data_IF_148628115532
#
_entry.id   IF_148628115532
#
_cell.length_a   1.000
_cell.length_b   1.000
_cell.length_c   1.000
_cell.angle_alpha   90.00
_cell.angle_beta   90.00
_cell.angle_gamma   90.00
#
_symmetry.space_group_name_H-M   'P 1'
#
loop_
_entity.id
_entity.type
_entity.pdbx_description
1 polymer ?
#
# COMPACT_ATOMS: atom_id res chain seq x y z
N UNK A 1 -33.00 -13.31 -10.82
CA UNK A 1 -31.74 -12.26 -10.25
C UNK A 1 -32.32 -10.97 -9.79
N UNK A 2 -33.28 -10.99 -9.20
CA UNK A 2 -33.53 -9.65 -8.23
C UNK A 2 -33.02 -9.94 -6.55
N UNK A 3 -32.50 -11.08 -6.52
CA UNK A 3 -32.44 -11.22 -5.05
C UNK A 3 -30.85 -10.75 -4.48
N UNK A 4 -29.95 -10.26 -5.36
CA UNK A 4 -28.33 -10.46 -5.30
C UNK A 4 -28.51 -8.52 -4.32
N UNK A 5 -29.27 -7.98 -4.60
CA UNK A 5 -29.22 -6.13 -4.26
C UNK A 5 -30.32 -6.28 -2.24
N UNK A 6 -29.72 -7.42 -2.09
CA UNK A 6 -30.90 -7.24 -0.78
C UNK A 6 -29.67 -7.18 0.33
N UNK A 7 -29.81 -6.16 1.46
CA UNK A 7 -28.80 -6.36 2.50
C UNK A 7 -28.23 -7.50 2.91
N UNK A 8 -29.32 -8.68 3.07
CA UNK A 8 -29.26 -9.58 3.99
C UNK A 8 -27.92 -10.48 2.93
N UNK A 9 -28.41 -10.18 1.45
CA UNK A 9 -27.22 -11.23 0.14
C UNK A 9 -26.15 -10.30 0.76
N UNK A 10 -25.90 -9.27 0.20
CA UNK A 10 -24.55 -8.27 0.31
C UNK A 10 -23.98 -8.74 1.68
N UNK A 11 -24.39 -8.44 3.01
CA UNK A 11 -24.12 -8.96 4.41
C UNK A 11 -23.54 -10.62 4.38
N UNK A 12 -24.36 -11.23 3.70
CA UNK A 12 -23.86 -12.68 4.14
C UNK A 12 -22.42 -13.02 2.77
N UNK A 13 -22.35 -12.28 2.12
CA UNK A 13 -21.50 -12.67 1.02
C UNK A 13 -19.94 -12.14 1.69
N UNK A 14 -20.31 -10.52 2.12
CA UNK A 14 -19.11 -9.59 2.52
C UNK A 14 -18.87 -10.10 3.94
N UNK A 15 -19.42 -10.41 4.58
CA UNK A 15 -19.36 -10.54 6.29
C UNK A 15 -18.19 -11.41 6.22
N UNK A 16 -18.26 -12.39 5.72
CA UNK A 16 -16.99 -13.46 6.24
C UNK A 16 -15.37 -13.03 5.40
N UNK A 17 -15.94 -12.37 3.98
CA UNK A 17 -14.49 -11.73 3.64
C UNK A 17 -14.07 -10.65 4.96
N UNK A 18 -14.60 -9.67 4.95
CA UNK A 18 -14.30 -8.60 5.97
C UNK A 18 -14.08 -8.89 7.63
N UNK A 19 -14.22 -10.26 7.91
CA UNK A 19 -13.73 -10.85 9.38
C UNK A 19 -12.45 -11.68 9.39
N UNK A 20 -12.12 -12.00 7.45
CA UNK A 20 -11.03 -12.95 7.35
C UNK A 20 -10.01 -11.33 7.32
N UNK A 21 -10.49 -10.68 6.86
CA UNK A 21 -9.59 -8.75 6.85
C UNK A 21 -9.18 -8.70 7.78
N UNK A 22 -10.55 -8.44 8.46
CA UNK A 22 -10.08 -7.75 10.15
C UNK A 22 -8.94 -8.73 10.61
N UNK A 23 -9.11 -9.81 10.52
CA UNK A 23 -8.30 -11.04 11.53
C UNK A 23 -6.89 -10.80 10.86
N UNK A 24 -6.70 -10.23 9.69
CA UNK A 24 -5.17 -9.69 9.08
C UNK A 24 -4.97 -8.61 9.96
N UNK A 25 -5.17 -7.19 9.35
CA UNK A 25 -5.55 -6.08 9.88
C UNK A 25 -5.50 -5.95 11.23
N UNK A 26 -5.47 -6.88 12.41
CA UNK A 26 -5.53 -7.14 13.37
C UNK A 26 -3.53 -7.66 13.64
N UNK A 27 -3.60 -8.32 13.08
CA UNK A 27 -2.00 -8.28 12.74
C UNK A 27 -0.94 -7.91 12.54
N UNK A 28 -1.59 -6.70 11.64
CA UNK A 28 -0.56 -5.53 11.21
C UNK A 28 -0.50 -4.23 12.31
N UNK A 29 -1.98 -4.51 13.06
CA UNK A 29 -2.12 -2.97 14.04
C UNK A 29 -1.05 -4.12 15.72
N UNK A 30 -0.94 -5.09 15.36
CA UNK A 30 0.00 -5.68 16.71
C UNK A 30 1.48 -5.92 16.31
N UNK A 31 1.75 -5.54 14.46
CA UNK A 31 3.62 -5.31 14.07
C UNK A 31 3.31 -3.98 14.37
N UNK A 32 2.49 -3.23 14.38
CA UNK A 32 2.41 -1.28 14.73
C UNK A 32 2.80 -1.16 16.31
N UNK A 33 1.78 -2.20 17.20
CA UNK A 33 2.25 -1.92 18.79
C UNK A 33 3.71 -2.51 19.17
N UNK A 34 4.65 -3.33 18.54
CA UNK A 34 5.63 -3.25 18.46
C UNK A 34 6.47 -2.29 18.45
N UNK A 35 6.57 -1.30 17.62
CA UNK A 35 7.44 -0.39 17.41
C UNK A 35 6.72 0.91 18.37
N UNK A 36 5.65 0.80 18.86
CA UNK A 36 4.96 2.31 19.89
C UNK A 36 6.08 3.37 20.45
N UNK A 37 6.88 2.52 21.11
CA UNK A 37 8.17 2.94 22.12
C UNK A 37 8.01 3.69 21.52
N UNK A 38 9.27 3.84 19.80
CA UNK A 38 9.84 4.58 18.82
C UNK A 38 8.98 5.56 18.17
N UNK A 39 7.85 5.33 17.93
CA UNK A 39 6.63 6.34 17.01
C UNK A 39 6.30 7.16 18.13
N UNK A 40 6.03 7.04 19.10
CA UNK A 40 5.45 7.70 20.55
C UNK A 40 6.92 9.01 20.71
N UNK A 41 8.04 8.33 20.56
CA UNK A 41 9.36 8.89 20.66
C UNK A 41 9.76 10.31 19.39
N UNK A 42 8.97 9.87 18.10
CA UNK A 42 9.18 10.81 16.94
C UNK A 42 7.62 10.99 16.41
N UNK A 43 7.02 12.25 16.78
CA UNK A 43 5.96 12.45 16.16
C UNK A 43 5.61 12.65 14.79
N UNK A 44 6.65 12.83 14.21
CA UNK A 44 6.85 12.89 12.63
C UNK A 44 6.86 11.85 12.06
N UNK A 45 7.55 10.55 12.88
CA UNK A 45 7.12 9.41 12.03
C UNK A 45 5.41 8.91 12.66
N UNK A 46 4.90 8.64 13.66
CA UNK A 46 3.52 8.34 13.62
C UNK A 46 2.85 9.03 12.70
N UNK A 47 2.86 10.25 12.34
CA UNK A 47 2.15 11.31 11.35
C UNK A 47 2.26 10.43 9.86
N UNK A 48 3.64 10.05 9.72
CA UNK A 48 3.85 9.18 8.37
C UNK A 48 3.40 7.87 8.13
N UNK A 49 2.87 7.22 9.14
CA UNK A 49 2.55 5.79 9.32
C UNK A 49 0.93 5.18 8.73
N UNK A 50 0.17 6.01 8.65
CA UNK A 50 -1.58 6.12 8.16
C UNK A 50 -1.06 6.22 6.65
N UNK A 51 -0.21 7.89 6.19
CA UNK A 51 -0.41 8.33 4.93
C UNK A 51 0.42 7.57 4.23
N UNK A 52 1.62 7.16 5.10
CA UNK A 52 2.54 5.93 3.96
C UNK A 52 1.87 4.68 3.48
N UNK A 53 1.26 3.80 4.71
CA UNK A 53 0.26 3.17 3.94
C UNK A 53 -0.44 2.82 3.11
N UNK A 54 -1.21 3.72 3.38
CA UNK A 54 -2.77 4.12 2.35
C UNK A 54 -2.34 4.53 1.26
N UNK A 55 -1.07 5.88 0.67
CA UNK A 55 -0.34 5.72 0.07
C UNK A 55 0.32 4.68 -0.92
N UNK A 56 0.89 3.82 -0.46
CA UNK A 56 1.74 2.80 -0.57
C UNK A 56 0.21 1.64 -1.35
N UNK A 57 -0.37 1.56 -0.55
CA UNK A 57 -2.36 0.69 -0.88
C UNK A 57 -3.05 1.12 -2.42
N UNK A 58 -2.95 2.51 -2.08
CA UNK A 58 -3.31 3.41 -3.68
C UNK A 58 -2.53 2.67 -4.83
N UNK A 59 -1.16 3.32 -4.34
CA UNK A 59 -0.45 3.22 -6.36
C UNK A 59 -0.43 1.37 -6.29
N UNK A 60 -0.45 0.63 -5.41
CA UNK A 60 -1.03 -1.04 -5.79
C UNK A 60 -2.59 -0.95 -6.39
N UNK A 61 -3.00 -0.25 -5.81
CA UNK A 61 -4.82 -0.39 -6.55
C UNK A 61 -4.94 0.06 -7.65
N UNK A 62 -3.63 0.72 -7.77
CA UNK A 62 -4.07 1.88 -8.90
C UNK A 62 -3.66 0.69 -10.12
N UNK A 63 -2.17 0.13 -10.32
CA UNK A 63 -1.62 -0.65 -10.77
C UNK A 63 -2.81 -1.90 -11.10
N UNK A 64 -3.24 -2.95 -9.65
CA UNK A 64 -4.08 -3.40 -9.83
C UNK A 64 -4.91 -3.20 -10.67
N UNK A 65 -5.58 -1.93 -10.98
CA UNK A 65 -6.92 -1.76 -11.55
C UNK A 65 -7.04 -1.66 -13.03
N UNK A 66 -4.97 -1.25 -13.50
CA UNK A 66 -4.56 -1.17 -14.79
C UNK A 66 -4.65 -2.49 -15.73
N UNK A 67 -3.62 -3.79 -14.41
CA UNK A 67 -4.03 -5.02 -15.02
C UNK A 67 -4.99 -5.42 -15.55
N UNK A 68 -5.71 -5.37 -14.40
CA UNK A 68 -7.28 -5.70 -14.77
C UNK A 68 -8.17 -5.22 -15.94
N UNK A 69 -7.87 -4.17 -15.78
CA UNK A 69 -8.71 -3.70 -17.22
C UNK A 69 -7.97 -4.23 -18.28
N UNK A 70 -6.55 -4.60 -18.17
CA UNK A 70 -5.99 -4.87 -19.72
C UNK A 70 -6.16 -6.66 -20.01
N UNK A 71 -6.37 -7.16 -18.67
CA UNK A 71 -7.53 -8.18 -18.59
C UNK A 71 -8.64 -8.94 -19.18
N UNK A 72 -9.35 -7.94 -18.58
CA UNK A 72 -10.78 -7.71 -19.05
C UNK A 72 -10.90 -7.72 -20.51
N UNK A 73 -10.11 -6.84 -21.59
CA UNK A 73 -9.56 -6.20 -22.80
C UNK A 73 -8.96 -7.09 -23.40
N UNK A 74 -8.80 -8.41 -22.93
CA UNK A 74 -7.49 -9.67 -23.84
C UNK A 74 -6.54 -8.78 -23.99
N UNK A 75 -5.91 -7.82 -23.30
CA UNK A 75 -4.48 -7.09 -23.98
C UNK A 75 -3.38 -7.37 -22.80
N UNK A 76 -3.84 -8.15 -21.85
CA UNK A 76 -2.94 -8.42 -20.83
C UNK A 76 -1.48 -9.12 -21.34
N UNK A 77 -0.37 -8.95 -21.08
CA UNK A 77 0.73 -9.47 -21.35
C UNK A 77 1.58 -9.27 -20.33
N UNK A 78 2.46 -10.74 -20.07
CA UNK A 78 3.24 -10.93 -18.62
C UNK A 78 4.67 -11.35 -18.96
N UNK A 79 4.72 -10.35 -20.79
CA UNK A 79 6.56 -10.41 -21.09
C UNK A 79 6.53 -9.50 -20.65
N UNK A 80 8.01 -9.98 -19.58
CA UNK A 80 9.22 -8.82 -19.43
C UNK A 80 9.65 -7.44 -20.15
N UNK A 81 9.13 -7.82 -21.36
CA UNK A 81 9.45 -6.64 -22.48
C UNK A 81 8.30 -5.96 -22.79
N UNK A 82 7.10 -6.37 -22.34
CA UNK A 82 5.94 -5.37 -22.55
C UNK A 82 6.09 -3.85 -22.24
N UNK A 83 5.99 -3.10 -22.82
CA UNK A 83 6.27 -1.86 -22.27
C UNK A 83 4.86 -1.23 -21.47
N UNK A 84 3.69 -1.84 -21.95
CA UNK A 84 2.64 -1.58 -20.57
C UNK A 84 2.82 -1.93 -19.64
N UNK A 85 3.48 -2.93 -19.20
CA UNK A 85 3.75 -4.01 -17.87
C UNK A 85 4.83 -2.97 -17.10
N UNK A 86 6.03 -2.73 -18.31
CA UNK A 86 6.86 -2.00 -17.58
C UNK A 86 6.81 -0.70 -17.09
N UNK A 87 5.88 -0.16 -18.06
CA UNK A 87 6.07 1.32 -18.50
C UNK A 87 4.67 1.70 -17.18
N UNK A 88 3.82 0.62 -16.67
CA UNK A 88 2.80 0.88 -15.39
C UNK A 88 3.41 0.85 -14.10
N UNK A 89 4.71 -0.12 -14.27
CA UNK A 89 5.31 -0.62 -13.21
C UNK A 89 6.41 0.66 -13.00
N UNK A 90 7.38 1.47 -13.81
CA UNK A 90 8.19 2.47 -13.87
C UNK A 90 7.10 3.80 -13.48
N UNK A 91 5.98 3.65 -13.88
CA UNK A 91 4.93 4.87 -13.50
C UNK A 91 4.51 5.03 -11.75
N UNK A 92 4.36 3.77 -11.44
CA UNK A 92 3.94 3.55 -9.95
C UNK A 92 5.23 4.27 -9.51
N UNK A 93 6.31 3.81 -9.80
CA UNK A 93 7.54 4.10 -8.78
C UNK A 93 8.09 5.57 -9.12
N UNK A 94 7.75 6.45 -9.84
CA UNK A 94 7.57 7.55 -10.31
C UNK A 94 6.63 8.02 -9.66
N UNK A 95 5.65 8.10 -9.36
CA UNK A 95 4.80 8.08 -8.77
C UNK A 95 4.78 8.24 -7.15
N UNK A 96 5.57 7.13 -6.72
CA UNK A 96 5.89 7.54 -5.33
C UNK A 96 7.24 8.17 -5.07
N UNK A 97 8.17 8.22 -5.99
CA UNK A 97 9.23 9.64 -5.82
C UNK A 97 8.67 10.95 -5.97
N UNK A 98 7.68 11.26 -6.40
CA UNK A 98 7.14 12.76 -6.40
C UNK A 98 6.10 12.75 -5.57
N UNK A 99 4.96 11.67 -4.67
CA UNK A 99 4.08 11.86 -3.35
C UNK A 99 4.89 11.62 -2.59
N UNK A 100 5.83 10.63 -1.96
CA UNK A 100 6.16 10.57 -0.75
C UNK A 100 7.22 11.81 -0.10
N UNK A 101 8.02 13.17 -1.11
CA UNK A 101 8.89 14.01 -0.46
C UNK A 101 7.24 14.57 0.13
N UNK A 102 6.52 15.39 -0.71
CA UNK A 102 5.20 15.90 -0.38
C UNK A 102 4.84 15.27 0.81
N UNK A 103 4.37 14.10 1.29
CA UNK A 103 4.12 13.33 2.79
C UNK A 103 4.87 13.70 3.70
N UNK A 104 6.41 13.75 3.24
CA UNK A 104 7.42 13.87 4.59
C UNK A 104 7.41 15.00 4.47
N UNK A 105 7.22 16.28 3.86
CA UNK A 105 6.91 17.56 3.80
C UNK A 105 5.78 17.85 4.98
N UNK A 106 4.62 17.24 4.42
CA UNK A 106 3.26 17.31 5.04
C UNK A 106 3.28 17.37 6.46
N UNK A 107 3.76 15.62 6.88
CA UNK A 107 4.30 15.12 8.21
C UNK A 107 5.01 16.06 9.15
N UNK A 108 6.27 16.33 8.46
CA UNK A 108 6.97 17.50 9.22
C UNK A 108 5.85 18.16 9.74
N UNK A 109 5.19 19.11 8.57
CA UNK A 109 4.70 20.12 8.75
C UNK A 109 3.66 20.09 10.06
N UNK A 110 2.93 18.83 9.95
CA UNK A 110 1.82 18.63 10.83
C UNK A 110 2.44 18.53 12.39
N UNK A 111 3.23 18.07 12.67
CA UNK A 111 3.91 17.73 13.97
C UNK A 111 5.04 19.15 14.23
N UNK A 112 5.24 20.17 13.19
CA UNK A 112 5.56 21.40 14.03
C UNK A 112 5.09 22.29 14.57
N UNK A 113 3.38 22.23 14.15
CA UNK A 113 2.26 22.84 14.73
C UNK A 113 1.64 22.33 15.70
N UNK A 114 1.60 20.95 15.85
CA UNK A 114 1.04 19.89 16.87
C UNK A 114 1.38 19.54 18.19
N UNK A 115 2.64 18.75 17.68
CA UNK A 115 3.62 18.31 18.60
C UNK A 115 5.10 18.28 19.16
N UNK A 116 4.82 19.37 18.49
CA UNK A 116 6.57 19.87 18.16
C UNK A 116 7.81 19.24 17.80
N UNK A 117 9.37 19.47 16.80
CA UNK A 117 9.87 19.38 16.08
C UNK A 117 10.55 18.16 16.75
N UNK A 118 11.21 17.20 16.32
CA UNK A 118 12.18 16.37 17.44
C UNK A 118 12.90 15.79 16.41
N UNK A 119 12.87 15.82 14.77
CA UNK A 119 13.59 15.31 13.42
C UNK A 119 13.86 16.29 12.55
N UNK A 120 15.08 16.48 12.09
CA UNK A 120 15.46 17.46 11.41
C UNK A 120 14.35 17.02 9.57
N UNK A 121 13.66 17.91 8.76
CA UNK A 121 12.69 17.99 7.84
C UNK A 121 13.30 17.13 6.70
N UNK A 122 14.87 17.12 6.33
CA UNK A 122 15.70 16.03 5.39
C UNK A 122 15.47 14.93 5.72
N UNK A 123 15.59 14.53 7.55
CA UNK A 123 15.43 12.99 8.00
C UNK A 123 13.99 12.61 7.69
N UNK A 124 13.05 13.41 8.11
CA UNK A 124 11.91 12.94 7.92
C UNK A 124 11.27 12.63 5.87
N UNK A 125 11.83 13.45 5.31
CA UNK A 125 11.93 13.29 3.86
C UNK A 125 12.27 12.22 3.14
N UNK A 126 13.45 12.19 3.63
CA UNK A 126 14.54 10.78 3.29
C UNK A 126 13.87 9.65 3.40
N UNK A 127 13.44 9.30 5.13
CA UNK A 127 12.43 8.17 5.62
C UNK A 127 11.23 8.09 4.67
N UNK A 128 10.73 9.26 4.32
CA UNK A 128 9.57 8.82 3.74
C UNK A 128 9.31 8.75 2.34
N UNK A 129 10.61 9.08 2.09
CA UNK A 129 11.13 8.92 0.34
C UNK A 129 11.12 7.25 0.39
N UNK A 130 12.34 6.92 0.99
CA UNK A 130 13.10 5.53 0.87
C UNK A 130 11.65 4.55 1.48
N UNK A 131 11.28 4.75 2.24
CA UNK A 131 9.95 3.59 2.95
C UNK A 131 9.00 3.73 1.55
N UNK A 132 8.88 4.84 1.01
CA UNK A 132 7.66 4.84 0.08
C UNK A 132 8.33 4.65 -1.42
N UNK A 133 9.29 4.17 -1.74
CA UNK A 133 10.35 3.83 -3.17
C UNK A 133 10.16 2.20 -2.75
N UNK A 134 10.70 1.56 -1.50
CA UNK A 134 10.42 0.36 -1.28
C UNK A 134 8.97 -0.30 -1.16
N UNK A 135 8.20 0.88 -0.49
CA UNK A 135 7.02 0.20 -0.82
C UNK A 135 5.93 0.19 -1.95
N UNK A 136 6.13 1.05 -3.18
CA UNK A 136 6.15 1.29 -4.59
C UNK A 136 6.41 -0.23 -5.12
N UNK A 137 7.96 -0.65 -4.98
CA UNK A 137 8.36 -1.56 -5.39
C UNK A 137 7.86 -2.88 -4.75
N UNK A 138 7.53 -2.80 -3.72
CA UNK A 138 6.96 -3.84 -2.98
C UNK A 138 5.28 -4.39 -3.82
N UNK A 139 4.77 -3.06 -3.91
CA UNK A 139 3.19 -3.00 -4.34
C UNK A 139 3.52 -3.83 -6.10
N UNK A 140 4.17 -3.36 -6.81
CA UNK A 140 4.71 -3.53 -8.41
C UNK A 140 4.85 -4.91 -8.21
N UNK A 141 5.40 -5.33 -7.38
CA UNK A 141 5.77 -6.79 -7.82
C UNK A 141 5.16 -7.68 -7.20
N UNK A 142 3.98 -7.75 -5.84
CA UNK A 142 3.06 -8.52 -5.29
C UNK A 142 1.65 -8.09 -6.19
N UNK A 143 1.41 -6.70 -6.80
CA UNK A 143 0.44 -6.40 -8.31
C UNK A 143 0.40 -7.29 -9.37
N UNK A 144 1.77 -7.41 -9.96
CA UNK A 144 2.16 -8.62 -10.95
C UNK A 144 2.20 -9.50 -10.47
N UNK A 145 2.84 -10.20 -9.49
CA UNK A 145 2.35 -11.59 -8.98
C UNK A 145 1.29 -12.54 -8.92
N UNK A 146 0.35 -11.43 -8.04
CA UNK A 146 -0.90 -11.80 -7.51
C UNK A 146 -1.70 -11.78 -9.17
N UNK A 147 -2.46 -10.72 -9.48
CA UNK A 147 -2.72 -10.73 -11.00
C UNK A 147 -2.08 -11.89 -11.87
N UNK A 148 -0.93 -12.04 -11.63
CA UNK A 148 -0.34 -13.98 -12.63
C UNK A 148 -1.18 -15.13 -12.14
N UNK A 149 -0.98 -14.65 -10.53
CA UNK A 149 -1.39 -16.50 -9.96
C UNK A 149 -3.15 -16.23 -10.57
N UNK A 150 -4.18 -15.09 -10.69
CA UNK A 150 -5.32 -15.04 -10.86
C UNK A 150 -5.48 -15.10 -12.02
N UNK A 151 -4.82 -14.82 -13.25
CA UNK A 151 -4.96 -15.00 -14.50
C UNK A 151 -4.30 -16.92 -14.51
N UNK A 152 -3.86 -17.14 -13.76
CA UNK A 152 -3.30 -18.77 -14.30
C UNK A 152 -4.32 -19.92 -13.39
N UNK A 153 -5.43 -18.90 -12.45
CA UNK A 153 -6.73 -19.48 -11.87
C UNK A 153 -7.79 -19.41 -12.17
N UNK A 154 -7.75 -18.72 -13.07
CA UNK A 154 -9.32 -18.18 -13.94
C UNK A 154 -10.00 -17.54 -13.19
N UNK A 155 -9.59 -16.85 -12.84
CA UNK A 155 -10.02 -15.53 -10.62
C UNK A 155 -10.10 -14.37 -11.89
N UNK A 156 -11.01 -13.23 -11.39
CA UNK A 156 -11.17 -12.23 -11.45
C UNK A 156 -10.39 -11.07 -10.60
N UNK A 157 -9.62 -10.70 -11.08
CA UNK A 157 -8.39 -10.15 -10.61
C UNK A 157 -8.88 -8.83 -9.32
N UNK A 158 -9.84 -8.28 -10.00
CA UNK A 158 -10.77 -7.25 -9.69
C UNK A 158 -11.08 -7.77 -8.02
N UNK A 159 -11.59 -9.01 -7.81
CA UNK A 159 -11.90 -9.59 -6.34
C UNK A 159 -11.28 -10.03 -5.67
N UNK A 160 -9.38 -10.20 -6.27
CA UNK A 160 -8.25 -10.93 -5.70
C UNK A 160 -7.15 -10.01 -5.40
N UNK A 161 -6.78 -9.23 -6.88
CA UNK A 161 -5.61 -8.58 -6.61
C UNK A 161 -5.31 -7.32 -5.59
N UNK A 162 -6.44 -6.60 -5.75
CA UNK A 162 -6.66 -5.22 -4.97
C UNK A 162 -6.74 -5.34 -3.71
N UNK A 163 -7.32 -6.47 -3.23
CA UNK A 163 -7.37 -6.75 -1.22
C UNK A 163 -5.88 -7.38 -0.98
N UNK A 164 -5.87 -8.36 -1.88
CA UNK A 164 -4.46 -8.63 -1.43
C UNK A 164 -2.99 -7.58 -1.69
N UNK A 165 -3.16 -7.12 -2.64
CA UNK A 165 -1.92 -6.00 -2.11
C UNK A 165 -1.93 -4.76 -1.29
N UNK A 166 -3.46 -4.36 -1.05
CA UNK A 166 -3.55 -3.58 0.12
C UNK A 166 -3.11 -4.31 1.48
N UNK A 167 -3.75 -4.93 2.01
CA UNK A 167 -3.36 -6.08 3.03
C UNK A 167 -1.94 -6.25 3.35
N UNK A 168 -0.97 -6.27 1.71
CA UNK A 168 0.25 -6.55 1.85
C UNK A 168 1.26 -5.22 2.16
N UNK A 169 0.41 -3.83 2.07
CA UNK A 169 1.17 -3.05 1.99
C UNK A 169 1.00 -2.19 3.39
N UNK A 170 -0.40 -2.94 3.77
CA UNK A 170 -0.74 -2.36 5.11
C UNK A 170 -0.13 -2.94 6.06
N UNK A 171 0.53 -4.54 6.36
CA UNK A 171 1.50 -4.95 6.71
C UNK A 171 2.78 -4.79 6.88
N UNK A 172 3.58 -4.73 5.49
CA UNK A 172 4.75 -4.38 5.26
C UNK A 172 5.49 -2.80 5.26
N UNK A 173 3.92 -2.23 4.99
CA UNK A 173 3.93 -0.74 5.20
C UNK A 173 4.67 -0.18 6.40
N UNK A 174 3.83 -0.63 7.76
CA UNK A 174 4.59 -0.32 8.97
C UNK A 174 6.08 -1.36 8.86
N UNK A 175 6.42 -1.94 8.48
CA UNK A 175 7.73 -2.13 8.58
C UNK A 175 8.91 -1.90 8.21
N UNK A 176 8.71 -1.76 7.05
CA UNK A 176 9.32 -0.85 6.09
C UNK A 176 9.96 0.18 6.52
N UNK A 177 8.98 1.18 6.91
CA UNK A 177 8.85 2.72 7.66
C UNK A 177 9.72 2.63 8.78
N UNK A 178 9.48 1.57 9.66
CA UNK A 178 9.73 1.59 10.80
C UNK A 178 11.55 0.96 10.85
N UNK A 179 11.52 0.27 9.77
CA UNK A 179 12.94 -0.49 9.30
C UNK A 179 13.47 0.86 8.76
N UNK A 180 13.30 1.53 7.65
CA UNK A 180 13.88 2.64 6.86
C UNK A 180 14.26 3.22 8.15
N UNK A 181 13.57 3.80 9.24
CA UNK A 181 13.54 5.21 9.85
C UNK A 181 14.65 4.18 11.09
N UNK A 182 15.09 3.30 11.27
CA UNK A 182 16.13 2.63 12.42
C UNK A 182 17.68 2.91 11.64
N UNK A 183 17.14 2.84 9.91
CA UNK A 183 18.76 2.99 9.31
C UNK A 183 19.11 4.04 9.30
N UNK A 184 18.26 4.74 9.01
CA UNK A 184 18.38 6.26 8.77
C UNK A 184 18.94 7.16 10.68
N UNK A 185 18.41 6.74 11.54
CA UNK A 185 18.11 7.77 12.40
C UNK A 185 19.68 6.75 13.65
#
# INVERSE_FOLDING_TARGET
MATEWTVRAISRAMLPVLLVLTLVEVGSGLVLGRFEAQLLRFPSLLALVPVTIGTAGNLGSILAARLSTAFHLGTLSFDPTNDHLGGNAVATVALALTLFPVVGVGAWGLTALTAGVRLSLGTVVTIAVASGIGLALVAVAVTVTVTYVAYRLELDPDDVVIPVVTNVCDVLGVVVLVGTARVVL
#
